data_IF_802126811549
#
_entry.id   IF_802126811549
#
_cell.length_a   1.000
_cell.length_b   1.000
_cell.length_c   1.000
_cell.angle_alpha   90.00
_cell.angle_beta   90.00
_cell.angle_gamma   90.00
#
_symmetry.space_group_name_H-M   'P 1'
#
loop_
_entity.id
_entity.type
_entity.pdbx_description
1 polymer ?
#
# COMPACT_ATOMS: atom_id res chain seq x y z
N UNK A 1 0.77 20.69 22.70
CA UNK A 1 0.87 20.41 21.42
C UNK A 1 1.43 18.90 21.82
N UNK A 2 2.51 18.58 21.89
CA UNK A 2 3.15 17.25 22.67
C UNK A 2 1.98 15.98 22.72
N UNK A 3 1.21 16.54 23.37
CA UNK A 3 0.23 15.36 23.90
C UNK A 3 -0.56 14.55 22.95
N UNK A 4 -0.95 16.27 21.96
CA UNK A 4 -2.05 16.09 21.18
C UNK A 4 -1.90 14.96 19.65
N UNK A 5 -0.61 15.66 19.34
CA UNK A 5 0.16 14.86 18.56
C UNK A 5 0.33 13.31 18.46
N UNK A 6 0.99 12.74 20.14
CA UNK A 6 0.94 11.55 20.33
C UNK A 6 -0.53 11.02 20.27
N UNK A 7 -1.23 11.32 21.10
CA UNK A 7 -2.72 10.85 21.10
C UNK A 7 -3.24 10.73 19.15
N UNK A 8 -3.10 11.80 18.29
CA UNK A 8 -3.55 11.07 16.70
C UNK A 8 -2.58 10.43 16.16
N UNK A 9 -1.16 10.66 16.74
CA UNK A 9 -0.58 8.66 16.56
C UNK A 9 -0.68 7.43 17.09
N UNK A 10 -1.15 7.48 18.20
CA UNK A 10 -2.15 6.52 19.04
C UNK A 10 -2.96 6.17 18.26
N UNK A 11 -3.90 6.91 18.00
CA UNK A 11 -5.04 7.01 17.20
C UNK A 11 -5.19 6.14 15.59
N UNK A 12 -3.68 6.81 14.73
CA UNK A 12 -3.68 6.38 13.75
C UNK A 12 -2.54 4.92 13.42
N UNK A 13 -1.98 4.61 14.91
CA UNK A 13 -1.59 3.18 14.77
C UNK A 13 -2.78 2.22 15.27
N UNK A 14 -3.54 2.57 16.33
CA UNK A 14 -4.85 1.65 15.81
C UNK A 14 -5.40 1.31 15.36
N UNK A 15 -5.58 2.19 14.23
CA UNK A 15 -6.49 2.08 13.10
C UNK A 15 -5.49 1.52 11.80
N UNK A 16 -4.14 1.73 12.03
CA UNK A 16 -3.26 0.78 11.23
C UNK A 16 -3.41 -0.59 11.34
N UNK A 17 -3.53 -0.73 12.60
CA UNK A 17 -3.67 -2.25 13.26
C UNK A 17 -5.02 -3.15 13.00
N UNK A 18 -6.41 -1.82 13.38
CA UNK A 18 -7.49 -2.71 12.92
C UNK A 18 -7.62 -2.89 11.21
N UNK A 19 -7.07 -2.08 10.77
CA UNK A 19 -7.38 -2.73 9.22
C UNK A 19 -8.35 -1.85 8.62
N UNK A 20 -9.04 -3.28 8.22
CA UNK A 20 -10.42 -3.15 7.64
C UNK A 20 -11.49 -3.53 8.05
N UNK A 21 -11.03 -4.32 9.42
CA UNK A 21 -12.20 -4.97 10.38
C UNK A 21 -13.10 -3.89 10.68
N UNK A 22 -12.94 -3.09 11.11
CA UNK A 22 -13.58 -1.22 11.29
C UNK A 22 -14.24 -0.44 10.19
N UNK A 23 -15.10 -0.31 9.69
CA UNK A 23 -15.58 0.33 8.48
C UNK A 23 -16.54 1.52 8.69
N UNK A 24 -16.49 2.80 8.37
CA UNK A 24 -17.50 3.55 8.80
C UNK A 24 -18.33 3.98 7.30
N UNK A 25 -19.35 4.16 7.56
CA UNK A 25 -20.51 4.34 6.22
C UNK A 25 -21.54 5.97 6.39
N UNK A 26 -20.41 6.50 5.43
CA UNK A 26 -21.17 8.08 5.46
C UNK A 26 -20.87 8.40 4.04
N UNK A 27 -22.37 8.94 4.08
CA UNK A 27 -23.36 9.05 1.81
C UNK A 27 -23.29 7.60 1.54
N UNK A 28 -23.10 6.97 1.83
CA UNK A 28 -23.58 5.44 1.07
C UNK A 28 -22.15 4.96 0.51
N UNK A 29 -21.11 5.54 0.98
CA UNK A 29 -19.93 5.11 1.04
C UNK A 29 -19.21 3.96 2.33
N UNK A 30 -17.83 3.37 2.00
CA UNK A 30 -17.53 3.11 3.48
C UNK A 30 -16.57 3.27 3.55
N UNK A 31 -15.65 3.20 4.36
CA UNK A 31 -14.22 4.19 4.70
C UNK A 31 -13.95 3.55 5.90
N UNK A 32 -12.17 2.76 5.67
CA UNK A 32 -11.91 1.97 6.96
C UNK A 32 -11.44 3.10 8.03
N UNK A 33 -11.58 3.06 9.48
CA UNK A 33 -10.98 4.26 10.70
C UNK A 33 -9.67 4.44 9.94
N UNK A 34 -8.93 3.73 9.40
CA UNK A 34 -7.80 4.96 8.84
C UNK A 34 -7.76 5.84 8.11
N UNK A 35 -8.98 5.95 7.55
CA UNK A 35 -9.18 7.17 6.28
C UNK A 35 -9.38 8.82 6.93
N UNK A 36 -10.12 8.37 8.45
CA UNK A 36 -10.39 9.35 9.10
C UNK A 36 -8.95 9.95 9.80
N UNK A 37 -8.74 8.80 10.26
CA UNK A 37 -7.43 8.60 11.26
C UNK A 37 -6.09 9.67 10.46
N UNK A 38 -5.84 9.19 8.90
CA UNK A 38 -5.05 9.76 8.10
C UNK A 38 -5.42 11.86 7.95
N UNK A 39 -6.62 12.11 7.68
CA UNK A 39 -7.33 13.23 7.77
C UNK A 39 -7.02 14.15 8.53
N UNK A 40 -7.29 13.37 9.77
CA UNK A 40 -6.76 14.07 11.10
C UNK A 40 -5.54 14.25 11.55
N UNK A 41 -4.95 13.17 11.38
CA UNK A 41 -3.06 13.71 11.39
C UNK A 41 -2.63 14.66 10.25
N UNK A 42 -2.62 14.52 9.12
CA UNK A 42 -2.81 15.73 7.66
C UNK A 42 -2.92 16.86 8.31
N UNK A 43 -4.75 17.23 9.01
CA UNK A 43 -4.75 18.45 9.20
C UNK A 43 -3.96 19.02 10.47
N UNK A 44 -3.46 18.43 11.20
CA UNK A 44 -3.03 18.77 12.92
C UNK A 44 -1.41 18.86 12.46
N UNK A 45 -0.44 18.26 11.15
CA UNK A 45 0.56 18.28 10.68
C UNK A 45 0.40 19.73 10.00
N UNK A 46 -0.25 19.77 8.93
CA UNK A 46 -0.45 21.23 8.62
C UNK A 46 -0.45 22.37 9.59
N UNK A 47 -1.59 22.34 9.96
CA UNK A 47 -1.63 23.27 11.31
C UNK A 47 0.13 23.58 12.12
N UNK A 48 0.43 22.53 12.83
CA UNK A 48 1.74 22.60 13.35
C UNK A 48 2.86 23.47 12.45
N UNK A 49 2.86 22.94 11.48
CA UNK A 49 3.98 23.68 10.10
C UNK A 49 3.60 25.40 10.21
N UNK A 50 2.32 25.50 9.81
CA UNK A 50 1.74 27.39 9.87
C UNK A 50 2.02 28.09 10.73
N UNK A 51 1.76 26.97 12.37
CA UNK A 51 2.47 27.73 13.88
C UNK A 51 3.56 28.02 13.87
N UNK A 52 4.71 26.61 13.20
CA UNK A 52 5.86 26.96 13.82
C UNK A 52 7.29 27.22 13.12
N UNK A 53 7.11 27.33 11.94
CA UNK A 53 8.08 27.51 10.45
C UNK A 53 7.35 28.15 9.56
N UNK A 54 8.22 28.50 9.03
CA UNK A 54 8.40 29.39 7.26
C UNK A 54 7.75 27.88 6.82
N UNK A 55 6.63 27.57 5.64
CA UNK A 55 6.29 26.34 5.21
C UNK A 55 7.50 26.50 3.84
N UNK A 56 8.28 25.27 4.10
CA UNK A 56 9.11 24.97 3.87
C UNK A 56 8.56 23.43 3.24
N UNK A 57 8.07 24.04 1.50
CA UNK A 57 7.73 22.62 0.76
C UNK A 57 9.04 21.58 0.32
N UNK A 58 9.11 20.37 0.92
CA UNK A 58 9.96 19.55 0.75
C UNK A 58 10.47 19.06 -0.49
N UNK A 59 8.96 18.44 -1.38
CA UNK A 59 8.77 18.26 -2.46
C UNK A 59 7.81 18.78 -3.38
N UNK A 60 8.16 19.54 -3.92
CA UNK A 60 7.33 20.75 -5.64
C UNK A 60 6.57 19.76 -6.22
N UNK A 61 6.91 18.94 -6.65
CA UNK A 61 6.60 18.06 -7.76
C UNK A 61 5.11 17.42 -6.46
N UNK A 62 5.05 16.56 -5.48
CA UNK A 62 4.14 16.04 -5.42
C UNK A 62 2.84 17.08 -4.82
N UNK A 63 3.43 18.41 -4.54
CA UNK A 63 2.44 19.36 -4.49
C UNK A 63 1.77 19.80 -5.94
N UNK A 64 1.97 19.66 -7.04
CA UNK A 64 1.98 20.00 -8.52
C UNK A 64 0.99 18.81 -8.77
N UNK A 65 1.71 17.84 -8.48
CA UNK A 65 0.84 16.14 -9.09
C UNK A 65 -0.31 16.61 -7.84
N UNK A 66 -0.89 16.86 -6.57
CA UNK A 66 -2.13 17.27 -6.33
C UNK A 66 -2.89 18.02 -6.64
N UNK A 67 -2.14 19.10 -7.47
CA UNK A 67 -3.42 20.58 -7.71
C UNK A 67 -3.35 20.20 -8.90
N UNK A 68 -2.62 19.89 -9.52
CA UNK A 68 -3.15 19.21 -11.41
C UNK A 68 -4.04 18.02 -10.91
N UNK A 69 -4.28 16.90 -10.35
CA UNK A 69 -5.13 15.64 -9.50
C UNK A 69 -6.58 16.84 -9.56
N UNK A 70 -6.39 17.48 -8.88
CA UNK A 70 -7.73 18.49 -8.29
C UNK A 70 -8.40 19.26 -9.64
N UNK A 71 -7.37 19.71 -10.40
CA UNK A 71 -8.08 20.57 -11.41
C UNK A 71 -8.21 19.18 -12.75
N UNK A 72 -7.88 18.21 -12.33
CA UNK A 72 -8.91 17.37 -13.44
C UNK A 72 -10.19 16.40 -13.10
N UNK A 73 -10.09 17.04 -11.62
CA UNK A 73 -11.36 16.15 -10.86
C UNK A 73 -12.52 17.24 -11.59
N UNK A 74 -12.18 18.15 -11.02
CA UNK A 74 -13.54 19.59 -12.17
C UNK A 74 -13.26 19.25 -13.25
N UNK A 75 -12.28 19.44 -14.30
CA UNK A 75 -12.22 19.27 -15.56
C UNK A 75 -13.22 18.15 -16.26
N UNK A 76 -12.82 17.21 -15.50
CA UNK A 76 -13.56 15.90 -15.55
C UNK A 76 -14.90 16.05 -15.27
N UNK A 77 -15.32 16.30 -14.36
CA UNK A 77 -17.10 16.67 -14.06
C UNK A 77 -17.48 17.25 -15.55
N UNK A 78 -17.32 18.46 -16.07
CA UNK A 78 -17.53 19.15 -16.75
C UNK A 78 -17.61 18.45 -18.40
N UNK A 79 -16.15 17.78 -18.58
CA UNK A 79 -16.24 16.69 -19.69
C UNK A 79 -17.33 15.42 -19.97
N UNK A 80 -17.49 14.86 -18.72
CA UNK A 80 -18.27 13.90 -18.58
C UNK A 80 -19.52 14.16 -18.05
N UNK A 81 -19.46 14.90 -17.55
CA UNK A 81 -20.70 15.43 -16.65
C UNK A 81 -20.73 14.31 -15.58
N UNK A 82 -19.65 13.34 -15.21
CA UNK A 82 -20.07 12.37 -14.32
C UNK A 82 -19.35 13.19 -12.91
N UNK A 83 -20.15 12.95 -11.44
CA UNK A 83 -19.51 13.53 -10.30
C UNK A 83 -19.90 12.00 -9.51
N UNK A 84 -18.43 11.66 -8.83
CA UNK A 84 -18.82 10.80 -7.51
C UNK A 84 -17.64 11.18 -6.26
N UNK A 85 -18.88 11.01 -5.61
CA UNK A 85 -18.30 10.86 -3.87
C UNK A 85 -17.37 10.67 -3.70
N UNK A 86 -17.09 9.06 -3.93
CA UNK A 86 -16.35 7.78 -4.20
C UNK A 86 -15.16 8.42 -4.78
N UNK A 87 -14.53 9.20 -5.63
CA UNK A 87 -13.74 9.76 -6.63
C UNK A 87 -13.30 11.09 -5.66
N UNK A 88 -14.29 11.53 -4.68
CA UNK A 88 -13.68 13.08 -4.09
C UNK A 88 -13.50 12.44 -3.29
N UNK A 89 -13.60 11.44 -2.34
CA UNK A 89 -13.41 11.12 -0.55
C UNK A 89 -12.21 10.01 -0.93
N UNK A 90 -11.67 9.87 -2.43
CA UNK A 90 -9.93 9.33 -2.30
C UNK A 90 -8.96 9.82 -2.45
N UNK A 91 -9.53 11.04 -3.26
CA UNK A 91 -8.51 12.62 -3.67
C UNK A 91 -8.38 13.02 -2.28
N UNK A 92 -9.05 13.29 -1.60
CA UNK A 92 -8.99 14.26 -0.04
C UNK A 92 -7.92 12.87 0.90
N UNK A 93 -8.19 11.47 0.74
CA UNK A 93 -7.46 10.84 1.72
C UNK A 93 -5.64 10.55 0.93
N UNK A 94 -5.75 10.61 -1.16
CA UNK A 94 -4.69 10.65 -0.87
C UNK A 94 -3.87 11.78 -1.32
N UNK A 95 -4.72 13.19 -1.10
CA UNK A 95 -4.06 14.75 -0.75
C UNK A 95 -3.25 14.75 0.80
N UNK A 96 -4.34 14.03 1.60
CA UNK A 96 -3.79 14.10 2.98
C UNK A 96 -2.49 13.18 3.44
N UNK A 97 -2.67 12.07 2.76
CA UNK A 97 -1.47 10.88 3.02
C UNK A 97 -0.26 11.75 1.64
N UNK A 98 0.22 12.33 1.06
CA UNK A 98 1.11 13.07 0.11
C UNK A 98 1.45 14.52 0.96
N UNK A 99 0.27 14.88 2.07
CA UNK A 99 0.50 16.06 2.79
C UNK A 99 1.67 15.75 3.68
N UNK A 100 2.13 14.18 3.86
CA UNK A 100 2.60 13.82 5.13
C UNK A 100 4.32 13.79 4.72
N UNK A 101 3.92 13.79 3.51
CA UNK A 101 5.61 13.35 2.42
C UNK A 101 5.94 14.90 2.09
N UNK A 102 5.27 16.01 1.91
CA UNK A 102 5.26 17.54 1.52
C UNK A 102 5.90 18.28 2.34
N UNK A 103 5.45 17.83 3.64
CA UNK A 103 5.45 18.60 5.11
C UNK A 103 5.79 17.71 6.37
N UNK A 104 7.25 17.05 5.93
CA UNK A 104 7.58 15.74 6.67
C UNK A 104 7.69 16.35 8.42
N UNK A 105 6.98 15.30 9.34
CA UNK A 105 6.95 15.56 10.74
C UNK A 105 8.52 14.92 11.64
N UNK A 106 8.44 15.63 12.23
CA UNK A 106 9.82 14.31 12.89
C UNK A 106 9.07 13.47 13.70
N UNK A 107 9.13 11.85 13.57
CA UNK A 107 8.82 11.17 14.37
C UNK A 107 10.03 10.49 15.01
N UNK A 108 9.72 10.50 16.36
CA UNK A 108 10.45 10.17 17.72
C UNK A 108 10.58 8.18 17.83
N UNK A 109 11.78 8.24 18.11
CA UNK A 109 12.19 6.84 17.98
C UNK A 109 11.26 5.89 19.38
N UNK A 110 10.57 7.06 20.34
CA UNK A 110 9.07 6.09 20.93
C UNK A 110 8.23 5.81 20.10
N UNK A 111 7.82 6.86 19.19
CA UNK A 111 6.81 6.66 18.26
C UNK A 111 6.74 5.41 16.92
N UNK A 112 8.38 5.13 16.92
CA UNK A 112 8.75 3.98 15.76
C UNK A 112 8.86 2.57 16.57
N UNK A 113 9.01 3.08 18.21
CA UNK A 113 8.58 1.75 18.47
C UNK A 113 7.03 1.47 19.23
N UNK A 114 6.29 2.10 19.18
CA UNK A 114 4.91 2.38 19.62
C UNK A 114 4.45 1.59 17.93
N UNK A 115 4.78 1.74 16.82
CA UNK A 115 4.58 1.59 15.96
C UNK A 115 4.80 0.09 14.89
N UNK A 116 6.11 -0.14 15.77
CA UNK A 116 6.55 -1.92 15.58
C UNK A 116 5.61 -2.28 16.55
N UNK A 117 5.15 -1.93 17.56
CA UNK A 117 4.20 -3.19 18.54
C UNK A 117 2.89 -3.33 17.79
N UNK A 118 2.47 -2.30 17.51
CA UNK A 118 1.27 -2.41 16.77
C UNK A 118 1.20 -3.43 15.43
N UNK A 119 2.29 -3.18 14.34
CA UNK A 119 2.35 -3.89 13.74
C UNK A 119 3.06 -5.63 14.10
N UNK A 120 3.66 -5.81 15.52
CA UNK A 120 4.06 -7.04 15.82
C UNK A 120 2.52 -7.54 15.95
N UNK A 121 1.66 -7.04 17.06
CA UNK A 121 0.28 -7.30 16.79
C UNK A 121 -0.61 -7.78 16.12
N UNK A 122 -0.49 -7.14 15.04
CA UNK A 122 -1.04 -7.34 13.78
C UNK A 122 -0.41 -8.33 13.05
N UNK A 123 0.98 -9.08 13.50
CA UNK A 123 1.74 -10.38 12.82
C UNK A 123 1.06 -11.08 13.44
N UNK A 124 0.96 -11.25 14.81
CA UNK A 124 0.85 -12.45 16.01
C UNK A 124 -0.98 -12.51 15.61
N UNK A 125 -1.72 -11.67 15.46
CA UNK A 125 -3.02 -11.67 14.96
C UNK A 125 -3.42 -12.75 14.11
N UNK A 126 -2.36 -12.10 12.50
CA UNK A 126 -3.05 -12.82 11.41
C UNK A 126 -2.04 -14.13 11.40
N UNK A 127 -0.98 -14.63 12.06
CA UNK A 127 -0.75 -16.16 12.48
C UNK A 127 -1.67 -16.76 13.37
N UNK A 128 -2.72 -16.03 14.55
CA UNK A 128 -3.89 -16.38 14.97
C UNK A 128 -4.82 -17.14 13.73
N UNK A 129 -5.19 -16.28 13.19
CA UNK A 129 -6.13 -16.34 12.31
C UNK A 129 -6.10 -17.30 11.10
N UNK A 130 -4.63 -17.80 10.55
CA UNK A 130 -4.37 -18.43 9.79
C UNK A 130 -4.93 -20.12 10.69
N UNK A 131 -4.03 -19.87 11.79
CA UNK A 131 -4.25 -21.45 12.52
C UNK A 131 -5.69 -21.59 12.75
N UNK A 132 -6.03 -20.90 13.44
CA UNK A 132 -7.65 -21.20 14.34
C UNK A 132 -8.73 -20.59 13.32
N UNK A 133 -8.95 -19.77 12.03
CA UNK A 133 -9.57 -19.20 11.35
C UNK A 133 -8.93 -19.28 10.13
N UNK A 134 -8.82 -20.32 9.44
CA UNK A 134 -8.21 -20.39 8.26
C UNK A 134 -9.18 -20.08 6.89
N UNK A 135 -10.65 -19.94 7.21
CA UNK A 135 -11.92 -20.08 6.37
C UNK A 135 -12.45 -18.74 6.34
N UNK A 136 -12.04 -17.70 5.33
CA UNK A 136 -12.42 -16.37 5.09
C UNK A 136 -13.50 -16.49 3.46
N UNK A 137 -13.90 -17.65 3.02
CA UNK A 137 -14.46 -17.67 2.38
C UNK A 137 -16.05 -17.06 2.61
N UNK A 138 -16.77 -16.98 3.77
CA UNK A 138 -18.07 -16.48 3.74
C UNK A 138 -17.85 -15.21 4.14
N UNK A 139 -16.59 -14.40 4.04
CA UNK A 139 -16.54 -13.03 4.22
C UNK A 139 -17.06 -12.26 2.68
N UNK A 140 -17.56 -12.60 2.25
CA UNK A 140 -18.39 -12.24 0.90
C UNK A 140 -19.16 -11.04 1.34
N UNK A 141 -19.90 -10.84 2.25
CA UNK A 141 -20.82 -10.25 2.93
C UNK A 141 -20.30 -8.60 2.68
N UNK A 142 -19.13 -8.57 2.38
CA UNK A 142 -18.51 -6.72 1.83
C UNK A 142 -17.74 -7.09 0.81
N UNK A 143 -18.19 -7.84 -0.07
CA UNK A 143 -17.75 -8.01 -1.22
C UNK A 143 -15.74 -8.33 -1.81
N UNK A 144 -15.39 -8.78 -0.46
CA UNK A 144 -14.01 -8.87 -0.32
C UNK A 144 -13.69 -10.70 -0.94
N UNK A 145 -12.10 -11.12 -1.90
CA UNK A 145 -12.20 -11.58 -2.45
C UNK A 145 -12.04 -13.04 -1.51
N UNK A 146 -12.81 -14.24 -1.86
CA UNK A 146 -12.74 -15.64 -0.56
C UNK A 146 -11.33 -16.12 -0.50
N UNK A 147 -10.93 -15.87 0.36
CA UNK A 147 -9.49 -16.93 0.74
C UNK A 147 -9.43 -17.92 1.75
N UNK A 148 -9.20 -18.89 1.60
CA UNK A 148 -8.83 -20.43 2.23
C UNK A 148 -7.92 -20.66 2.35
N UNK A 149 -7.50 -20.88 3.39
CA UNK A 149 -5.71 -20.97 4.08
C UNK A 149 -5.08 -20.49 3.83
N UNK A 150 -4.98 -19.20 3.90
CA UNK A 150 -3.76 -17.82 3.53
C UNK A 150 -4.15 -16.80 4.52
N UNK A 151 -2.94 -16.41 4.94
CA UNK A 151 -2.46 -15.25 6.26
C UNK A 151 -3.19 -13.78 5.16
N UNK A 152 -4.41 -13.44 5.87
CA UNK A 152 -4.64 -12.07 5.27
C UNK A 152 -5.07 -11.01 6.81
N UNK A 153 -5.11 -11.39 8.01
CA UNK A 153 -4.90 -10.56 9.15
C UNK A 153 -5.72 -9.48 8.96
N UNK A 154 -5.97 -8.66 9.47
CA UNK A 154 -6.83 -7.49 9.80
C UNK A 154 -7.05 -6.84 8.23
N UNK A 155 -6.56 -6.56 7.08
CA UNK A 155 -6.46 -6.06 5.95
C UNK A 155 -7.05 -7.10 5.06
N UNK A 156 -7.90 -7.92 5.27
CA UNK A 156 -8.30 -9.09 4.69
C UNK A 156 -8.50 -8.90 2.95
N UNK A 157 -6.79 -8.89 2.78
CA UNK A 157 -6.07 -9.33 1.66
C UNK A 157 -4.32 -9.94 1.84
N UNK A 158 -4.30 -11.26 1.42
CA UNK A 158 -3.14 -11.58 1.78
C UNK A 158 -2.08 -11.15 0.93
N UNK A 159 -2.04 -10.18 -0.13
CA UNK A 159 -1.54 -9.70 -1.00
C UNK A 159 -0.80 -8.45 -0.19
N UNK A 160 -1.61 -7.56 0.19
CA UNK A 160 -1.13 -6.20 1.14
C UNK A 160 -0.53 -6.59 2.39
N UNK A 161 -1.27 -7.91 2.82
CA UNK A 161 -0.14 -8.12 4.11
C UNK A 161 1.17 -8.58 3.88
N UNK A 162 1.13 -9.45 2.86
CA UNK A 162 2.45 -9.96 2.65
C UNK A 162 3.36 -8.69 2.40
N UNK A 163 3.06 -7.45 1.57
CA UNK A 163 3.69 -6.28 1.17
C UNK A 163 3.78 -5.51 2.74
N UNK A 164 2.65 -5.44 3.74
CA UNK A 164 3.71 -4.25 4.77
C UNK A 164 3.98 -5.01 5.73
N UNK A 165 4.03 -7.01 6.03
CA UNK A 165 5.01 -7.38 6.94
C UNK A 165 6.66 -7.70 6.47
N UNK A 166 6.60 -7.58 4.87
CA UNK A 166 7.68 -7.19 3.86
C UNK A 166 8.48 -6.30 4.32
N UNK A 167 8.06 -5.58 4.38
CA UNK A 167 8.31 -3.40 4.82
C UNK A 167 8.53 -3.97 6.13
N UNK A 168 8.28 -4.11 7.16
CA UNK A 168 8.43 -4.72 8.29
C UNK A 168 10.08 -5.45 8.45
N UNK A 169 9.50 -6.19 7.93
CA UNK A 169 11.22 -7.23 7.92
C UNK A 169 12.51 -6.58 7.38
N UNK A 170 12.16 -5.64 6.40
CA UNK A 170 13.28 -5.00 5.92
C UNK A 170 13.94 -4.34 6.79
N UNK A 171 13.01 -3.43 7.21
CA UNK A 171 12.69 -2.47 8.38
C UNK A 171 13.78 -2.44 9.59
N UNK A 172 13.39 -4.15 9.90
CA UNK A 172 14.46 -4.73 11.24
C UNK A 172 15.53 -5.58 10.51
N UNK A 173 15.62 -6.00 9.39
CA UNK A 173 16.73 -6.59 9.03
C UNK A 173 17.43 -5.18 8.91
N UNK A 174 17.83 -3.65 8.34
CA UNK A 174 18.42 -2.64 8.91
C UNK A 174 18.76 -2.32 10.14
N UNK A 175 17.91 -2.44 11.12
CA UNK A 175 17.76 -1.82 12.38
C UNK A 175 18.76 -3.04 13.28
N UNK A 176 19.96 -3.25 13.34
CA UNK A 176 20.74 -3.70 14.15
C UNK A 176 19.95 -3.56 15.53
N UNK A 177 19.41 -2.91 16.38
CA UNK A 177 19.58 -2.00 17.37
C UNK A 177 17.93 -2.56 18.05
N UNK A 178 17.52 -3.11 17.27
CA UNK A 178 15.95 -3.34 17.71
C UNK A 178 16.09 -5.03 19.02
N UNK A 179 15.84 -5.43 19.79
CA UNK A 179 15.69 -6.33 20.54
C UNK A 179 14.70 -7.51 20.07
N UNK A 180 15.21 -8.75 20.36
CA UNK A 180 14.95 -9.81 19.99
C UNK A 180 14.81 -9.75 18.12
N UNK A 181 15.46 -9.24 17.93
CA UNK A 181 15.94 -8.82 15.96
C UNK A 181 15.73 -10.48 15.46
N UNK A 182 16.42 -11.14 15.70
CA UNK A 182 16.45 -12.75 15.26
C UNK A 182 14.82 -13.57 15.00
N UNK A 183 14.24 -13.44 16.23
CA UNK A 183 12.49 -13.69 16.38
C UNK A 183 11.97 -12.73 15.35
N UNK A 184 11.81 -11.82 15.53
CA UNK A 184 11.08 -10.35 14.43
C UNK A 184 11.29 -11.07 13.28
N UNK A 185 12.52 -11.03 13.17
CA UNK A 185 13.04 -11.65 11.49
C UNK A 185 12.25 -12.83 11.33
N UNK A 186 12.02 -13.58 11.95
CA UNK A 186 11.62 -15.45 11.83
C UNK A 186 10.36 -15.19 11.93
N UNK A 187 9.08 -14.47 12.88
CA UNK A 187 8.24 -14.50 12.99
C UNK A 187 7.49 -13.53 11.58
N UNK A 188 8.17 -12.75 11.37
CA UNK A 188 7.74 -11.56 10.06
C UNK A 188 8.18 -12.46 9.03
N UNK A 189 8.79 -13.52 8.74
CA UNK A 189 8.89 -14.46 7.37
C UNK A 189 8.10 -15.45 7.51
N UNK A 190 7.99 -15.85 8.70
CA UNK A 190 6.58 -16.85 8.84
C UNK A 190 5.31 -16.25 7.65
N UNK A 191 5.32 -15.17 8.50
CA UNK A 191 3.72 -14.69 8.62
C UNK A 191 3.59 -14.10 6.79
N UNK A 192 4.96 -13.81 6.26
CA UNK A 192 5.40 -13.43 4.92
C UNK A 192 4.94 -15.02 3.88
N UNK A 193 5.28 -15.77 4.15
CA UNK A 193 5.43 -17.13 3.77
C UNK A 193 3.56 -17.45 3.63
N UNK A 194 3.05 -17.56 4.78
CA UNK A 194 1.70 -17.91 4.88
C UNK A 194 0.83 -17.18 4.24
N UNK A 195 1.18 -16.06 3.57
CA UNK A 195 0.05 -15.11 3.13
C UNK A 195 -0.11 -15.88 1.91
N UNK A 196 0.80 -16.36 1.20
CA UNK A 196 1.00 -17.66 -0.36
C UNK A 196 0.73 -16.48 -1.54
N UNK A 197 1.55 -14.98 -0.96
CA UNK A 197 1.36 -13.92 -1.98
C UNK A 197 2.89 -14.43 -3.30
N UNK A 198 2.62 -14.49 -4.47
CA UNK A 198 3.37 -14.53 -5.27
C UNK A 198 4.15 -13.65 -5.49
N UNK A 199 3.19 -12.02 -5.54
CA UNK A 199 3.87 -10.88 -5.89
C UNK A 199 4.82 -10.64 -4.52
N UNK A 200 4.58 -11.17 -3.45
CA UNK A 200 5.51 -10.75 -1.96
C UNK A 200 7.12 -11.62 -2.31
N UNK A 201 6.66 -12.40 -2.51
CA UNK A 201 7.96 -13.18 -2.85
C UNK A 201 8.55 -13.00 -3.96
N UNK A 202 7.94 -11.92 -5.24
CA UNK A 202 9.01 -11.66 -5.77
C UNK A 202 9.36 -10.09 -5.52
N UNK A 203 8.84 -9.73 -5.04
CA UNK A 203 9.31 -8.29 -4.10
C UNK A 203 10.23 -8.66 -3.04
N UNK A 204 10.29 -10.09 -2.46
CA UNK A 204 11.20 -10.22 -1.51
C UNK A 204 12.77 -10.07 -2.11
N UNK A 205 12.44 -11.26 -2.75
CA UNK A 205 13.71 -11.08 -3.67
C UNK A 205 14.13 -10.31 -4.23
N UNK A 206 13.10 -8.87 -4.70
CA UNK A 206 13.59 -7.74 -5.56
C UNK A 206 14.45 -7.23 -4.37
N UNK A 207 13.74 -6.95 -3.25
CA UNK A 207 14.78 -6.35 -2.33
C UNK A 207 16.13 -6.16 -2.24
N UNK A 208 16.49 -7.85 -2.07
CA UNK A 208 17.85 -8.00 -1.66
C UNK A 208 18.74 -8.47 -3.26
N UNK A 209 18.17 -8.54 -4.21
CA UNK A 209 18.77 -8.48 -5.08
C UNK A 209 19.15 -6.76 -5.18
N UNK A 210 17.78 -5.37 -4.74
CA UNK A 210 18.19 -3.88 -5.03
C UNK A 210 19.36 -4.16 -3.60
N UNK A 211 19.69 -4.59 -2.69
CA UNK A 211 20.79 -4.55 -1.65
C UNK A 211 21.65 -5.04 -1.87
N UNK A 212 21.83 -5.96 -2.75
CA UNK A 212 23.49 -6.47 -3.22
C UNK A 212 24.23 -5.81 -4.58
N UNK A 213 22.97 -5.52 -5.10
CA UNK A 213 23.48 -4.28 -6.26
C UNK A 213 23.93 -3.18 -5.43
N UNK A 214 23.26 -2.31 -4.21
CA UNK A 214 23.27 -1.52 -3.58
C UNK A 214 24.77 -1.44 -2.86
N UNK A 215 25.43 -2.57 -2.18
CA UNK A 215 26.32 -2.87 -1.21
C UNK A 215 27.32 -3.79 -1.90
N UNK A 216 27.32 -3.66 -3.48
CA UNK A 216 27.93 -4.90 -4.31
C UNK A 216 28.21 -6.07 -3.94
N UNK A 217 27.69 -6.76 -3.08
CA UNK A 217 27.80 -7.83 -2.51
C UNK A 217 26.40 -8.95 -2.57
N UNK A 218 26.71 -9.88 -3.79
CA UNK A 218 26.04 -11.26 -4.04
C UNK A 218 25.38 -12.15 -2.85
N UNK A 219 25.93 -12.34 -2.31
CA UNK A 219 25.02 -12.90 -0.60
C UNK A 219 23.90 -13.17 -0.69
N UNK A 220 23.34 -11.71 -0.25
CA UNK A 220 21.96 -11.40 0.54
C UNK A 220 20.94 -12.21 -0.77
N UNK A 221 21.27 -11.76 -2.24
CA UNK A 221 20.06 -12.00 -3.06
C UNK A 221 20.66 -13.49 -3.46
N UNK A 222 21.62 -14.33 -3.20
CA UNK A 222 21.40 -15.99 -3.50
C UNK A 222 20.32 -16.32 -2.12
N UNK A 223 20.96 -15.65 -0.78
CA UNK A 223 20.74 -16.40 0.56
C UNK A 223 18.83 -16.21 0.07
N UNK A 224 18.24 -15.01 -0.32
CA UNK A 224 17.08 -14.58 -0.41
C UNK A 224 16.43 -15.56 -1.48
N UNK A 225 17.05 -16.17 -2.53
CA UNK A 225 16.42 -17.07 -3.26
C UNK A 225 16.46 -18.79 -2.89
N UNK A 226 17.63 -18.92 -1.83
CA UNK A 226 17.38 -20.49 -1.33
C UNK A 226 16.28 -20.30 -0.27
N UNK A 227 16.08 -18.94 0.56
CA UNK A 227 15.21 -19.45 1.13
C UNK A 227 13.58 -19.12 0.69
N UNK A 228 13.33 -18.56 -0.52
CA UNK A 228 12.07 -18.48 -1.23
C UNK A 228 11.86 -19.58 -2.08
N UNK A 229 12.95 -20.52 -3.27
CA UNK A 229 12.97 -21.82 -3.06
C UNK A 229 12.46 -22.90 -2.05
N UNK A 230 13.11 -22.84 -1.11
CA UNK A 230 13.16 -23.65 0.35
C UNK A 230 11.62 -23.68 0.95
N UNK A 231 10.94 -22.11 0.65
CA UNK A 231 9.31 -21.83 1.50
C UNK A 231 9.00 -22.17 0.56
N UNK A 232 8.66 -22.21 -1.10
CA UNK A 232 7.91 -23.19 -2.10
C UNK A 232 7.91 -24.31 -1.66
N UNK A 233 9.21 -25.11 -1.29
CA UNK A 233 9.28 -26.58 -1.02
C UNK A 233 8.21 -27.04 -0.26
N UNK A 234 8.38 -26.63 1.43
CA UNK A 234 7.82 -26.23 2.75
C UNK A 234 6.83 -26.12 2.88
N UNK A 235 5.86 -25.33 2.05
CA UNK A 235 4.89 -24.64 2.34
C UNK A 235 4.14 -25.86 2.79
N UNK A 236 2.64 -26.24 3.20
CA UNK A 236 1.77 -26.55 3.03
C UNK A 236 1.14 -26.71 2.09
N UNK A 237 0.58 -27.94 0.63
CA UNK A 237 -0.19 -27.29 -0.22
C UNK A 237 -1.85 -27.46 0.51
N UNK A 238 -2.14 -26.70 1.22
CA UNK A 238 -3.48 -26.70 1.43
C UNK A 238 -4.56 -26.55 0.67
N UNK A 239 -5.63 -27.01 0.85
CA UNK A 239 -7.11 -27.05 -0.07
C UNK A 239 -7.43 -25.57 -0.43
N UNK A 240 -7.57 -25.35 -1.69
CA UNK A 240 -7.71 -23.73 -1.86
C UNK A 240 -7.07 -23.75 -2.87
N UNK A 241 -7.63 -22.62 -3.90
CA UNK A 241 -6.87 -22.00 -5.08
C UNK A 241 -5.97 -21.06 -4.96
N UNK A 242 -6.36 -20.35 -3.95
CA UNK A 242 -5.22 -19.31 -3.28
C UNK A 242 -3.71 -19.60 -2.65
N UNK A 243 -4.01 -20.96 -2.36
CA UNK A 243 -2.36 -21.43 -1.53
C UNK A 243 -1.69 -22.22 -2.88
N UNK A 244 -2.16 -22.73 -4.31
CA UNK A 244 -1.41 -23.04 -5.27
C UNK A 244 -0.72 -22.23 -6.37
N UNK A 245 0.24 -22.22 -5.77
CA UNK A 245 1.22 -21.07 -6.44
C UNK A 245 1.61 -21.33 -8.20
N UNK A 246 1.38 -22.60 -8.48
CA UNK A 246 1.11 -23.22 -9.55
C UNK A 246 0.13 -22.13 -10.27
N UNK A 247 -0.75 -22.33 -9.90
CA UNK A 247 -2.10 -21.57 -10.40
C UNK A 247 -2.07 -20.07 -11.32
N UNK A 248 -2.59 -20.47 -12.85
CA UNK A 248 -2.29 -19.89 -13.95
C UNK A 248 -3.55 -18.57 -14.03
N UNK A 249 -4.87 -19.39 -13.43
CA UNK A 249 -5.97 -18.79 -13.41
C UNK A 249 -5.48 -16.70 -13.10
N UNK A 250 -4.92 -16.66 -12.44
CA UNK A 250 -5.12 -15.19 -11.59
C UNK A 250 -3.69 -14.75 -12.75
N UNK A 251 -2.74 -15.55 -13.50
CA UNK A 251 -2.26 -14.72 -14.85
C UNK A 251 -2.92 -14.29 -15.36
N UNK A 252 -3.67 -14.87 -15.98
CA UNK A 252 -4.59 -14.52 -17.45
C UNK A 252 -5.52 -13.47 -16.92
N UNK A 253 -6.02 -13.61 -15.50
CA UNK A 253 -6.98 -12.42 -15.34
C UNK A 253 -6.52 -10.99 -15.31
N UNK A 254 -5.08 -11.06 -14.69
CA UNK A 254 -3.77 -9.96 -14.66
C UNK A 254 -3.91 -9.55 -15.99
N UNK A 255 -3.31 -10.39 -16.52
CA UNK A 255 -3.14 -9.42 -18.21
C UNK A 255 -4.42 -9.56 -19.06
N UNK A 256 -5.79 -10.14 -18.65
CA UNK A 256 -7.03 -9.40 -19.54
C UNK A 256 -6.76 -8.10 -18.71
N UNK A 257 -6.85 -8.02 -17.47
CA UNK A 257 -6.91 -7.00 -16.63
C UNK A 257 -6.34 -5.68 -16.76
N UNK A 258 -4.63 -5.91 -17.65
CA UNK A 258 -3.79 -4.60 -18.12
C UNK A 258 -4.48 -4.65 -19.42
N UNK A 259 -4.97 -5.68 -20.28
CA UNK A 259 -5.02 -5.42 -21.57
C UNK A 259 -6.28 -4.52 -21.45
N UNK A 260 -7.57 -4.69 -20.57
CA UNK A 260 -8.27 -3.42 -20.43
C UNK A 260 -7.63 -2.08 -20.03
N UNK A 261 -7.11 -2.09 -19.07
CA UNK A 261 -6.45 -0.52 -18.58
C UNK A 261 -5.90 0.06 -19.58
N UNK A 262 -4.94 -0.66 -20.53
CA UNK A 262 -4.30 -0.25 -21.73
C UNK A 262 -5.01 0.28 -22.77
N UNK A 263 -6.27 -0.03 -22.50
CA UNK A 263 -7.56 0.30 -24.04
C UNK A 263 -7.90 1.57 -23.47
N UNK A 264 -8.27 1.81 -22.08
CA UNK A 264 -8.90 2.75 -21.69
C UNK A 264 -7.58 3.99 -21.55
N UNK A 265 -6.52 3.88 -21.25
CA UNK A 265 -5.09 4.38 -21.38
C UNK A 265 -5.06 5.18 -22.74
N UNK A 266 -5.56 4.11 -23.80
CA UNK A 266 -4.83 5.08 -25.17
C UNK A 266 -6.01 6.02 -25.62
N UNK A 267 -7.62 5.63 -24.88
CA UNK A 267 -8.64 6.69 -25.56
C UNK A 267 -8.42 7.93 -24.50
N UNK A 268 -7.21 8.05 -23.56
CA UNK A 268 -7.58 9.14 -22.71
C UNK A 268 -6.03 9.36 -22.72
N UNK A 269 -4.97 9.72 -22.87
CA UNK A 269 -3.75 9.69 -22.80
C UNK A 269 -3.23 10.99 -21.81
N UNK A 270 -3.74 11.90 -22.04
CA UNK A 270 -2.88 13.04 -21.49
C UNK A 270 -3.33 13.15 -19.92
N UNK A 271 -4.38 13.51 -20.14
CA UNK A 271 -5.26 14.29 -18.73
C UNK A 271 -6.14 13.08 -18.15
N UNK A 272 -6.31 11.41 -18.34
CA UNK A 272 -6.95 10.60 -17.90
C UNK A 272 -8.47 10.66 -18.10
N UNK A 273 -9.25 10.11 -17.06
CA UNK A 273 -10.39 10.02 -16.77
C UNK A 273 -10.71 10.53 -15.88
N UNK A 274 -10.11 10.98 -14.54
CA UNK A 274 -10.30 11.40 -13.37
C UNK A 274 -10.19 10.30 -12.68
N UNK A 275 -9.29 10.58 -11.28
CA UNK A 275 -9.04 9.89 -9.84
C UNK A 275 -9.99 9.52 -9.98
N UNK A 276 -9.88 7.92 -9.14
CA UNK A 276 -10.82 6.97 -8.36
C UNK A 276 -12.21 6.74 -9.80
N UNK A 277 -12.05 7.16 -11.01
CA UNK A 277 -13.16 7.12 -11.92
C UNK A 277 -13.33 6.46 -12.70
N UNK A 278 -12.00 4.84 -12.66
CA UNK A 278 -12.18 3.55 -13.20
C UNK A 278 -13.43 3.07 -13.31
N UNK A 279 -14.24 2.68 -11.97
CA UNK A 279 -15.46 1.80 -12.00
C UNK A 279 -16.87 2.23 -13.03
N UNK A 280 -16.58 3.12 -13.29
CA UNK A 280 -17.57 4.27 -14.21
C UNK A 280 -17.48 3.88 -15.44
N UNK A 281 -16.13 3.94 -15.86
CA UNK A 281 -15.70 3.63 -17.32
C UNK A 281 -15.56 2.07 -18.02
N UNK A 282 -15.22 1.25 -16.82
CA UNK A 282 -14.91 -0.39 -16.79
C UNK A 282 -16.72 -0.58 -17.60
N UNK A 283 -16.73 -1.23 -18.91
CA UNK A 283 -17.89 -1.55 -19.53
C UNK A 283 -17.83 -3.18 -18.56
N UNK A 284 -19.25 -3.64 -18.50
CA UNK A 284 -19.82 -4.89 -18.15
C UNK A 284 -19.09 -5.72 -16.54
N UNK A 285 -19.11 -4.64 -15.29
CA UNK A 285 -18.31 -5.13 -14.62
C UNK A 285 -19.61 -4.76 -13.38
N UNK A 286 -19.60 -5.48 -12.44
CA UNK A 286 -20.50 -5.37 -10.75
C UNK A 286 -19.36 -3.29 -10.67
N UNK A 287 -20.50 -2.68 -10.80
CA UNK A 287 -19.27 -1.06 -10.12
C UNK A 287 -19.33 -0.85 -8.40
N UNK A 288 -20.34 -2.09 -7.86
CA UNK A 288 -20.05 -2.09 -6.32
C UNK A 288 -18.98 -3.09 -5.68
N UNK A 289 -17.45 -3.44 -6.74
CA UNK A 289 -16.64 -4.83 -6.46
C UNK A 289 -15.81 -3.93 -6.34
N UNK A 290 -14.81 -4.15 -5.22
CA UNK A 290 -13.29 -3.71 -4.77
C UNK A 290 -12.24 -3.94 -5.88
N UNK A 291 -12.98 -4.83 -7.00
CA UNK A 291 -11.62 -5.64 -8.34
C UNK A 291 -12.19 -4.73 -9.03
N UNK A 292 -13.11 -3.60 -8.94
CA UNK A 292 -13.36 -2.52 -10.51
C UNK A 292 -13.04 -1.17 -9.90
N UNK A 293 -12.02 -1.19 -8.85
CA UNK A 293 -11.82 0.31 -8.29
C UNK A 293 -10.30 0.92 -9.06
N UNK A 294 -9.46 -0.12 -9.65
CA UNK A 294 -8.41 -0.20 -10.05
C UNK A 294 -8.18 -0.97 -10.87
N UNK A 295 -7.04 -1.06 -11.61
CA UNK A 295 -6.50 -2.09 -12.29
C UNK A 295 -4.96 -2.58 -11.32
N UNK A 296 -4.39 -3.73 -12.03
CA UNK A 296 -3.51 -4.58 -11.16
C UNK A 296 -1.92 -4.12 -11.12
N UNK A 297 -1.85 -2.52 -11.79
CA UNK A 297 -0.66 -1.60 -11.38
C UNK A 297 -0.69 -0.20 -11.06
N UNK A 298 -0.15 0.11 -10.09
CA UNK A 298 -0.44 1.17 -9.45
C UNK A 298 -0.38 2.35 -10.49
N UNK A 299 0.83 2.26 -10.89
CA UNK A 299 1.19 3.08 -12.42
C UNK A 299 0.18 3.13 -13.21
N UNK A 300 -0.13 1.71 -13.98
CA UNK A 300 -1.25 2.08 -15.10
C UNK A 300 -2.77 2.78 -13.96
N UNK A 301 -3.16 2.48 -13.29
CA UNK A 301 -4.04 2.84 -12.69
C UNK A 301 -3.88 4.70 -12.72
N UNK A 302 -2.30 5.06 -12.13
CA UNK A 302 -2.42 6.37 -12.26
C UNK A 302 -2.62 7.09 -13.53
N UNK A 303 -1.73 6.34 -14.60
CA UNK A 303 -2.06 6.88 -16.24
C UNK A 303 -3.26 6.77 -16.97
N UNK A 304 -4.07 6.25 -16.55
CA UNK A 304 -5.35 5.99 -16.50
C UNK A 304 -6.27 7.27 -16.08
N UNK A 305 -5.97 7.19 -14.61
CA UNK A 305 -7.15 7.92 -13.26
C UNK A 305 -6.17 10.07 -14.29
N UNK A 306 -5.02 10.15 -14.27
CA UNK A 306 -4.75 11.49 -14.45
C UNK A 306 -4.30 11.56 -15.41
N UNK A 307 -3.59 10.45 -16.29
CA UNK A 307 -2.90 10.83 -17.48
C UNK A 307 -1.55 10.55 -17.39
N UNK A 308 -0.53 11.05 -18.36
CA UNK A 308 0.78 11.13 -18.12
C UNK A 308 1.22 12.15 -17.88
N UNK A 309 0.89 13.52 -17.78
CA UNK A 309 1.52 15.18 -17.71
C UNK A 309 1.65 14.54 -15.57
N UNK A 310 0.02 14.03 -15.18
CA UNK A 310 0.20 13.74 -13.77
C UNK A 310 0.65 12.88 -13.43
N UNK A 311 1.01 11.91 -13.81
CA UNK A 311 1.78 10.63 -13.66
C UNK A 311 3.45 10.87 -13.62
N UNK A 312 3.78 11.33 -14.89
CA UNK A 312 5.23 12.07 -14.57
C UNK A 312 5.23 12.99 -13.37
N UNK A 313 4.65 13.69 -13.25
CA UNK A 313 5.16 14.77 -11.50
C UNK A 313 5.04 14.02 -10.23
N UNK A 314 4.34 12.67 -10.57
CA UNK A 314 3.96 12.29 -9.67
C UNK A 314 5.98 11.10 -9.69
N UNK A 315 5.94 10.69 -10.64
CA UNK A 315 7.23 10.03 -10.67
C UNK A 315 8.38 10.39 -10.16
N UNK A 316 8.84 12.14 -10.87
CA UNK A 316 9.71 13.37 -10.51
C UNK A 316 9.62 13.37 -9.09
N UNK A 317 8.25 13.30 -8.30
CA UNK A 317 7.93 13.45 -6.75
C UNK A 317 8.66 12.59 -6.33
N UNK A 318 8.85 11.40 -6.48
CA UNK A 318 9.55 10.07 -5.93
C UNK A 318 10.94 10.20 -6.24
N UNK A 319 11.18 10.67 -7.24
CA UNK A 319 12.55 11.07 -7.88
C UNK A 319 13.44 11.55 -7.00
N UNK A 320 12.92 13.00 -6.94
CA UNK A 320 13.24 14.10 -5.88
C UNK A 320 13.53 13.71 -4.26
N UNK A 321 12.37 12.79 -3.83
CA UNK A 321 12.29 11.93 -2.65
C UNK A 321 13.50 11.19 -1.98
N UNK A 322 13.85 10.39 -3.08
CA UNK A 322 14.74 9.33 -3.22
C UNK A 322 16.07 9.54 -2.96
N UNK A 323 16.96 10.79 -3.60
CA UNK A 323 18.26 10.78 -2.94
C UNK A 323 18.24 10.97 -1.07
N UNK A 324 18.13 11.63 -0.83
CA UNK A 324 17.63 12.40 0.77
C UNK A 324 17.42 11.36 2.02
N UNK A 325 16.89 9.90 1.60
CA UNK A 325 16.51 8.52 2.30
C UNK A 325 17.43 7.84 2.46
N UNK A 326 17.50 6.87 3.76
CA UNK A 326 18.26 6.05 4.06
C UNK A 326 18.44 4.66 2.91
N UNK A 327 19.03 3.89 3.15
CA UNK A 327 19.19 2.67 1.83
C UNK A 327 17.93 1.46 2.15
N UNK A 328 17.73 1.43 4.06
CA UNK A 328 17.10 0.75 3.95
C UNK A 328 15.01 1.77 3.57
N UNK A 329 15.08 2.41 3.53
CA UNK A 329 13.79 3.44 2.82
C UNK A 329 13.88 2.80 1.59
N UNK A 330 15.15 3.32 0.90
CA UNK A 330 15.28 2.86 -0.08
C UNK A 330 14.99 1.85 -1.03
N UNK A 331 15.14 0.96 -0.24
CA UNK A 331 14.62 -0.58 -0.20
C UNK A 331 13.19 -1.19 -0.54
N UNK A 332 12.94 0.00 0.84
CA UNK A 332 10.83 0.22 0.92
C UNK A 332 10.15 0.49 -0.32
N UNK A 333 10.91 1.77 -1.21
CA UNK A 333 10.48 2.18 -1.61
C UNK A 333 10.56 0.70 -3.03
N UNK A 334 11.41 0.35 -3.36
CA UNK A 334 12.00 -0.60 -4.34
C UNK A 334 10.51 -1.75 -4.21
N UNK A 335 10.68 -2.18 -2.87
CA UNK A 335 9.64 -3.11 -2.58
C UNK A 335 8.39 -2.56 -3.36
N UNK A 336 7.85 -1.80 -3.21
CA UNK A 336 6.32 -0.89 -2.99
C UNK A 336 6.45 -0.90 -4.91
N UNK A 337 7.55 -0.55 -5.29
CA UNK A 337 7.35 -0.38 -6.95
C UNK A 337 7.55 -1.51 -7.42
N UNK A 338 8.05 -2.86 -7.62
CA UNK A 338 8.03 -4.18 -7.87
C UNK A 338 6.51 -4.94 -7.45
N UNK A 339 5.95 -4.79 -6.22
CA UNK A 339 4.85 -5.26 -6.12
C UNK A 339 3.81 -4.71 -6.69
N UNK A 340 3.75 -3.22 -6.72
CA UNK A 340 2.87 -2.37 -7.06
C UNK A 340 2.77 -2.38 -9.04
N UNK A 341 3.33 -3.60 -9.62
CA UNK A 341 3.38 -4.38 -10.62
C UNK A 341 2.04 -4.75 -11.13
N UNK A 342 1.83 -5.78 -9.60
CA UNK A 342 0.64 -6.77 -9.44
C UNK A 342 -0.14 -6.29 -8.71
N UNK A 343 -0.34 -5.36 -7.85
CA UNK A 343 -1.42 -4.53 -7.27
C UNK A 343 -1.22 -3.51 -6.85
N UNK A 344 -2.19 -2.42 -6.69
CA UNK A 344 -2.39 -1.00 -6.39
C UNK A 344 -1.73 -0.65 -4.72
N UNK A 345 -0.40 -1.29 -4.51
CA UNK A 345 0.22 -1.41 -3.06
C UNK A 345 0.64 0.19 -3.23
N UNK A 346 1.18 0.91 -4.35
CA UNK A 346 1.39 2.27 -4.50
C UNK A 346 0.08 3.30 -3.90
N UNK A 347 -1.16 2.94 -4.40
CA UNK A 347 -2.16 4.01 -3.93
C UNK A 347 -2.76 3.60 -2.51
N UNK A 348 -2.26 1.92 -1.85
CA UNK A 348 -2.89 1.60 -0.81
C UNK A 348 -2.07 2.33 0.37
N UNK A 349 -3.41 2.85 1.23
CA UNK A 349 -3.46 3.79 2.45
C UNK A 349 -2.43 3.02 3.43
N UNK A 350 -1.83 1.96 3.89
CA UNK A 350 -1.60 1.48 5.01
C UNK A 350 0.23 0.86 4.28
N UNK A 351 0.32 0.73 3.13
CA UNK A 351 1.84 1.00 2.37
C UNK A 351 2.29 2.17 2.35
N UNK A 352 1.62 3.75 2.10
CA UNK A 352 1.98 4.87 1.99
C UNK A 352 2.49 5.42 3.99
N UNK A 353 1.65 5.12 4.47
CA UNK A 353 2.03 5.08 6.07
C UNK A 353 2.67 4.03 6.74
N UNK A 354 3.07 2.69 6.20
CA UNK A 354 4.14 2.02 6.71
C UNK A 354 5.36 2.91 6.34
N UNK A 355 5.44 2.84 4.84
CA UNK A 355 6.80 3.79 4.58
C UNK A 355 6.69 4.93 5.30
N UNK A 356 6.17 5.91 5.94
CA UNK A 356 6.19 7.03 6.58
C UNK A 356 6.97 6.68 8.20
N UNK A 357 6.27 5.54 9.05
CA UNK A 357 6.06 5.38 10.15
C UNK A 357 7.71 4.19 9.98
N UNK A 358 7.90 3.07 9.25
CA UNK A 358 9.35 2.78 9.07
C UNK A 358 10.47 3.40 8.67
#
# INVERSE_FOLDING_TARGET
MAFIQNSILILCFFSFFIGQIFRLNLFGTSFPLIDLSIVILSIFNIIFHFKNKPLKISNKYLLYFIVYAWVLLLFNYFRFQIFSLNSLFYLIRFTCLLSLFILPSKISKKQHQLFYLFLIANIIFGLIQYFFWPDFTHFDVNQWDPHLYRLVSTFFDPTFTGLIYLMFFITIYFDKKIPYRKFLLTISYLAIALTYSRSTYLSFVGAFAFISFSTKKIRPFLISLIIIAFTIFCLPRQPGEGTKLERTSSITAKIQNYQEGLKLFIKHPIIGIGYNNIPIFRENKNPNSHANSGFDGSILTLLISTGIIDTTLFLFGVKNYYPSISLGKKTLIWIILIHSLFANSLLYPWTLLALIFL
#
